data_IF_238904021069
#
_entry.id   IF_238904021069
#
_cell.length_a   1.000
_cell.length_b   1.000
_cell.length_c   1.000
_cell.angle_alpha   90.00
_cell.angle_beta   90.00
_cell.angle_gamma   90.00
#
_symmetry.space_group_name_H-M   'P 1'
#
loop_
_entity.id
_entity.type
_entity.pdbx_description
1 polymer ?
#
# COMPACT_ATOMS: atom_id res chain seq x y z
N UNK A 1 25.54 48.93 21.85
CA UNK A 1 26.34 49.30 22.71
C UNK A 1 27.89 49.46 22.87
N UNK A 2 28.59 48.06 22.46
CA UNK A 2 30.58 48.44 22.36
C UNK A 2 30.86 49.31 21.18
N UNK A 3 29.96 49.26 19.94
CA UNK A 3 30.71 50.19 19.16
C UNK A 3 30.71 51.27 19.70
N UNK A 4 28.82 51.69 20.53
CA UNK A 4 28.96 53.11 20.65
C UNK A 4 30.34 53.53 21.64
N UNK A 5 30.43 52.92 23.18
CA UNK A 5 31.54 52.88 23.94
C UNK A 5 32.56 52.80 22.92
N UNK A 6 33.01 52.38 21.91
CA UNK A 6 34.38 52.83 21.36
C UNK A 6 34.64 54.41 20.68
N UNK A 7 33.29 54.40 19.78
CA UNK A 7 32.86 55.50 19.20
C UNK A 7 33.23 56.63 20.20
N UNK A 8 32.90 56.62 21.41
CA UNK A 8 32.62 57.55 22.56
C UNK A 8 34.45 57.87 22.77
N UNK A 9 34.94 56.70 22.90
CA UNK A 9 36.30 56.73 23.17
C UNK A 9 37.13 57.39 22.29
N UNK A 10 37.26 57.15 20.65
CA UNK A 10 37.14 57.86 19.92
C UNK A 10 37.07 59.42 19.13
N UNK A 11 35.98 59.59 20.04
CA UNK A 11 35.56 61.41 19.84
C UNK A 11 36.55 61.66 20.51
N UNK A 12 37.04 61.70 21.84
CA UNK A 12 37.79 62.41 22.17
C UNK A 12 39.53 63.06 21.55
N UNK A 13 39.96 62.14 20.95
CA UNK A 13 40.80 62.26 19.67
C UNK A 13 40.62 63.12 18.87
N UNK A 14 38.83 63.39 18.51
CA UNK A 14 38.57 64.36 17.63
C UNK A 14 38.24 66.15 18.11
N UNK A 15 39.07 65.97 19.13
CA UNK A 15 39.33 67.52 19.15
C UNK A 15 40.43 68.53 18.05
N UNK A 16 39.70 69.35 17.46
CA UNK A 16 40.00 70.27 16.48
C UNK A 16 40.83 71.29 17.15
N UNK A 17 41.93 71.19 16.70
CA UNK A 17 43.47 72.01 16.91
C UNK A 17 43.18 72.96 16.83
N UNK A 18 42.27 74.41 17.96
CA UNK A 18 42.22 75.42 18.22
C UNK A 18 43.54 75.74 19.23
N UNK A 19 44.47 76.01 18.66
CA UNK A 19 45.50 76.77 19.43
C UNK A 19 46.83 76.26 18.80
N UNK A 20 47.93 77.07 18.61
CA UNK A 20 49.24 76.60 18.37
C UNK A 20 50.06 76.05 19.94
N UNK A 21 49.78 74.84 19.94
CA UNK A 21 50.46 73.87 21.42
C UNK A 21 51.99 74.18 20.85
N UNK A 22 52.67 74.91 22.00
CA UNK A 22 53.90 74.86 22.34
C UNK A 22 54.18 73.49 23.08
N UNK A 23 54.73 72.42 21.51
CA UNK A 23 54.93 70.88 22.70
C UNK A 23 56.36 71.25 23.36
N UNK A 24 55.79 70.91 24.90
CA UNK A 24 57.07 70.72 25.91
C UNK A 24 57.12 69.61 25.56
N UNK A 25 58.44 68.28 25.71
CA UNK A 25 58.75 67.13 24.87
C UNK A 25 57.95 66.40 26.49
N UNK A 26 57.39 66.84 27.90
CA UNK A 26 56.58 66.27 28.43
C UNK A 26 55.25 65.98 28.00
N UNK A 27 54.79 66.65 27.91
CA UNK A 27 53.34 66.49 26.96
C UNK A 27 52.87 65.48 25.80
N UNK A 28 54.35 65.07 24.98
CA UNK A 28 54.55 64.22 23.91
C UNK A 28 54.66 62.95 24.65
N UNK A 29 55.29 63.19 25.74
CA UNK A 29 55.72 61.82 26.37
C UNK A 29 54.48 61.12 27.13
N UNK A 30 53.98 61.83 27.41
CA UNK A 30 52.37 61.96 28.08
C UNK A 30 51.27 60.99 27.36
N UNK A 31 51.44 62.07 26.27
CA UNK A 31 50.41 61.33 24.89
C UNK A 31 50.85 60.05 24.62
N UNK A 32 52.32 59.83 24.14
CA UNK A 32 52.49 58.56 23.76
C UNK A 32 52.24 57.36 24.51
N UNK A 33 52.26 57.65 26.08
CA UNK A 33 52.39 56.10 27.02
C UNK A 33 50.77 56.16 26.97
N UNK A 34 49.95 57.07 27.14
CA UNK A 34 48.25 57.06 26.56
C UNK A 34 47.87 56.12 25.35
N UNK A 35 48.45 56.69 24.40
CA UNK A 35 48.12 56.01 22.71
C UNK A 35 48.60 54.22 23.23
N UNK A 36 50.13 54.16 23.26
CA UNK A 36 50.16 53.11 23.58
C UNK A 36 49.70 52.28 24.34
N UNK A 37 48.82 52.63 25.92
CA UNK A 37 47.98 51.70 26.68
C UNK A 37 46.83 51.53 25.59
N UNK A 38 45.86 52.93 25.23
CA UNK A 38 44.58 52.34 23.97
C UNK A 38 45.28 51.75 23.00
N UNK A 39 46.03 51.53 22.03
CA UNK A 39 46.31 50.30 21.42
C UNK A 39 46.43 49.30 21.83
N UNK A 40 47.24 49.08 22.64
CA UNK A 40 46.97 47.94 23.75
C UNK A 40 45.70 46.95 24.06
N UNK A 41 44.61 47.80 24.33
CA UNK A 41 43.47 47.59 24.41
C UNK A 41 42.89 47.79 23.50
N UNK A 42 42.97 48.20 22.60
CA UNK A 42 42.49 47.84 20.71
C UNK A 42 42.90 45.88 20.63
N UNK A 43 44.24 45.61 20.39
CA UNK A 43 44.54 45.00 20.28
C UNK A 43 43.93 43.31 21.54
N UNK A 44 43.71 43.21 22.65
CA UNK A 44 42.96 42.92 23.37
C UNK A 44 41.35 42.55 22.37
N UNK A 45 40.81 43.80 22.29
CA UNK A 45 39.21 43.87 21.78
C UNK A 45 39.57 42.84 20.45
N UNK A 46 40.52 42.89 19.48
CA UNK A 46 40.50 42.42 18.29
C UNK A 46 40.99 41.18 18.81
N UNK A 47 41.75 40.69 19.55
CA UNK A 47 42.02 39.04 19.48
C UNK A 47 40.80 38.33 20.66
N UNK A 48 40.18 38.81 21.05
CA UNK A 48 38.78 38.19 21.56
C UNK A 48 37.49 38.18 20.57
N UNK A 49 38.09 39.45 19.58
CA UNK A 49 36.53 39.27 18.76
C UNK A 49 37.16 37.89 17.73
N UNK A 50 38.55 38.28 17.58
CA UNK A 50 39.08 36.98 16.94
C UNK A 50 38.94 35.60 17.08
N UNK A 51 39.17 35.34 18.90
CA UNK A 51 38.31 34.04 18.80
C UNK A 51 37.06 33.69 19.23
N UNK A 52 36.14 34.99 19.30
CA UNK A 52 34.68 34.43 18.89
C UNK A 52 34.15 34.57 17.45
N UNK A 53 35.15 34.98 17.43
CA UNK A 53 34.73 34.34 15.26
C UNK A 53 35.16 33.60 14.83
N UNK A 54 35.94 32.61 15.26
CA UNK A 54 36.93 31.51 15.04
C UNK A 54 36.18 30.00 15.80
N UNK A 55 35.34 30.35 16.83
CA UNK A 55 34.61 29.74 17.39
C UNK A 55 33.35 29.19 17.25
N UNK A 56 32.91 30.61 16.30
CA UNK A 56 31.46 30.60 15.98
C UNK A 56 31.18 30.41 14.61
N UNK A 57 31.91 30.92 13.68
CA UNK A 57 32.04 30.75 12.11
C UNK A 57 32.90 29.76 11.94
N UNK A 58 33.74 28.92 12.66
CA UNK A 58 34.64 28.17 12.08
C UNK A 58 34.32 26.08 12.32
N UNK A 59 34.82 26.52 14.33
CA UNK A 59 34.82 25.36 14.71
C UNK A 59 33.43 24.75 15.44
N UNK A 60 32.37 25.72 15.63
CA UNK A 60 31.24 25.30 16.29
C UNK A 60 30.48 24.33 15.26
N UNK A 61 30.24 25.23 13.83
CA UNK A 61 29.69 24.49 12.63
C UNK A 61 30.60 23.08 12.25
N UNK A 62 31.75 23.21 12.13
CA UNK A 62 32.71 21.85 12.14
C UNK A 62 32.45 21.00 13.27
N UNK A 63 32.19 21.02 14.54
CA UNK A 63 31.94 20.61 15.60
C UNK A 63 30.23 19.35 15.42
N UNK A 64 29.38 20.84 14.57
CA UNK A 64 28.11 20.33 14.75
C UNK A 64 27.81 19.64 13.66
N UNK A 65 29.07 19.05 12.12
CA UNK A 65 28.83 18.74 11.12
C UNK A 65 29.34 17.30 11.78
N UNK A 66 30.25 17.34 12.64
CA UNK A 66 31.31 16.31 12.98
C UNK A 66 30.46 15.12 13.91
N UNK A 67 29.23 15.78 14.88
CA UNK A 67 28.58 14.88 15.29
C UNK A 67 27.39 14.23 14.61
N UNK A 68 27.36 14.52 13.45
CA UNK A 68 26.38 13.93 13.00
C UNK A 68 27.19 12.55 12.92
N UNK A 69 28.13 12.45 12.63
CA UNK A 69 28.90 10.87 12.07
C UNK A 69 28.94 9.98 13.22
N UNK A 70 29.62 10.83 14.62
CA UNK A 70 29.75 10.32 15.51
C UNK A 70 29.00 9.30 16.12
N UNK A 71 29.54 8.23 16.31
CA UNK A 71 28.93 6.79 17.15
C UNK A 71 29.09 6.70 18.61
N UNK A 72 29.87 7.79 18.88
CA UNK A 72 30.56 7.29 20.43
C UNK A 72 30.63 8.35 21.46
N UNK A 73 30.53 8.08 22.49
CA UNK A 73 30.44 9.03 23.62
C UNK A 73 31.63 10.03 23.97
N UNK A 74 32.19 10.33 22.96
CA UNK A 74 33.77 11.22 23.25
C UNK A 74 33.23 12.60 23.68
N UNK A 75 32.08 13.50 22.88
CA UNK A 75 31.83 14.33 23.61
C UNK A 75 31.14 14.56 25.03
N UNK A 76 30.63 13.03 24.87
CA UNK A 76 29.95 13.51 26.55
C UNK A 76 31.11 13.05 27.91
N UNK A 77 32.08 12.76 27.47
CA UNK A 77 33.16 12.25 28.14
C UNK A 77 34.04 13.17 28.14
N UNK A 78 34.21 13.72 27.06
CA UNK A 78 35.08 14.86 27.06
C UNK A 78 34.50 16.30 27.92
N UNK A 79 32.94 16.31 28.00
CA UNK A 79 32.19 17.15 28.66
C UNK A 79 32.16 17.11 29.74
N UNK A 80 31.74 15.81 30.51
CA UNK A 80 32.31 15.30 32.08
C UNK A 80 33.44 15.60 32.51
N UNK A 81 35.00 15.12 31.24
CA UNK A 81 35.95 15.86 31.93
C UNK A 81 36.15 17.06 32.76
N UNK A 82 35.81 17.96 31.29
CA UNK A 82 36.23 19.35 32.10
C UNK A 82 35.11 19.96 32.85
N UNK A 83 33.84 19.46 33.65
CA UNK A 83 33.13 20.16 33.81
C UNK A 83 33.42 19.37 35.22
N UNK A 84 34.06 18.28 35.11
CA UNK A 84 35.13 17.95 36.88
C UNK A 84 35.86 18.91 37.09
N UNK A 85 37.23 18.66 35.94
CA UNK A 85 38.17 19.59 36.71
C UNK A 85 37.76 21.57 36.99
N UNK A 86 36.64 21.49 36.66
CA UNK A 86 36.22 23.01 37.11
C UNK A 86 36.00 23.68 37.72
N UNK A 87 34.87 22.50 38.49
CA UNK A 87 34.67 21.91 40.06
C UNK A 87 35.49 21.94 41.28
N UNK A 88 36.88 21.38 40.51
CA UNK A 88 37.67 21.51 41.55
C UNK A 88 38.59 22.43 41.72
N UNK A 89 38.19 23.70 41.47
CA UNK A 89 39.08 24.69 41.76
C UNK A 89 40.48 24.66 41.36
N UNK A 90 40.68 24.32 40.57
CA UNK A 90 42.11 23.72 39.38
C UNK A 90 41.95 24.27 38.00
N UNK A 91 41.69 25.61 38.04
CA UNK A 91 41.31 26.34 36.56
C UNK A 91 42.69 26.78 35.89
N UNK A 92 43.90 26.52 36.98
CA UNK A 92 45.01 27.03 36.36
C UNK A 92 46.31 25.64 35.41
N UNK A 93 45.52 24.35 36.12
CA UNK A 93 45.75 23.71 35.45
C UNK A 93 45.27 22.95 34.34
N UNK A 94 44.07 23.32 34.14
CA UNK A 94 43.16 23.25 32.93
C UNK A 94 43.78 22.58 31.38
N UNK A 95 44.64 24.20 30.83
CA UNK A 95 45.06 23.90 29.50
C UNK A 95 45.50 22.52 29.48
N UNK A 96 46.72 22.14 30.39
CA UNK A 96 47.42 20.88 30.33
C UNK A 96 46.76 19.63 30.36
N UNK A 97 45.99 19.68 31.09
CA UNK A 97 45.21 18.56 31.17
C UNK A 97 44.32 18.50 30.32
N UNK A 98 43.82 18.98 29.36
CA UNK A 98 42.99 18.64 28.11
C UNK A 98 44.16 18.54 27.14
N UNK A 99 45.15 19.23 27.20
CA UNK A 99 46.02 18.95 25.72
C UNK A 99 46.46 17.36 26.27
N UNK A 100 46.78 17.46 27.36
CA UNK A 100 46.74 15.13 27.93
C UNK A 100 46.41 14.59 27.75
N UNK A 101 44.35 14.75 28.44
CA UNK A 101 43.21 14.23 27.36
C UNK A 101 43.04 13.97 26.01
N UNK A 102 43.36 15.07 25.31
CA UNK A 102 43.36 15.39 23.95
C UNK A 102 44.65 14.16 23.09
N UNK A 103 45.46 14.24 23.84
CA UNK A 103 46.51 13.40 23.46
C UNK A 103 46.65 11.84 22.95
N UNK A 104 45.99 11.71 24.71
CA UNK A 104 45.89 10.24 25.17
C UNK A 104 44.96 9.38 24.35
N UNK A 105 43.84 10.20 23.76
CA UNK A 105 42.62 9.66 22.98
C UNK A 105 43.24 8.71 22.08
N UNK A 106 42.17 7.45 22.05
CA UNK A 106 42.65 6.22 21.16
C UNK A 106 42.02 6.34 19.96
N UNK A 107 41.90 6.98 18.93
CA UNK A 107 41.44 6.93 17.69
C UNK A 107 41.12 6.05 17.13
N UNK A 108 42.27 4.52 17.69
CA UNK A 108 42.36 3.44 16.65
C UNK A 108 40.93 2.56 17.10
N UNK A 109 39.94 2.70 18.43
CA UNK A 109 39.06 2.55 18.71
C UNK A 109 37.77 3.13 18.55
N UNK A 110 37.75 4.29 18.59
CA UNK A 110 36.91 5.02 17.37
C UNK A 110 36.99 5.91 16.42
N UNK A 111 37.35 4.90 15.05
CA UNK A 111 37.65 6.32 13.88
C UNK A 111 36.20 7.23 13.52
N UNK A 112 34.94 6.90 13.36
CA UNK A 112 34.04 7.61 13.29
C UNK A 112 34.06 9.20 14.64
N UNK A 113 34.84 9.03 15.60
CA UNK A 113 35.30 10.36 16.62
C UNK A 113 36.39 11.43 15.74
N UNK A 114 37.02 10.44 14.56
CA UNK A 114 38.12 11.58 14.33
C UNK A 114 37.93 12.65 13.72
N UNK A 115 37.10 13.28 13.19
CA UNK A 115 36.30 14.79 12.82
C UNK A 115 36.23 15.57 14.15
N UNK A 116 35.65 15.20 15.13
CA UNK A 116 35.32 15.58 16.51
C UNK A 116 36.21 15.83 17.15
N UNK A 117 36.97 14.68 17.07
CA UNK A 117 38.58 14.68 18.03
C UNK A 117 39.41 16.23 17.72
N UNK A 118 39.49 16.15 16.09
CA UNK A 118 40.25 17.44 15.44
C UNK A 118 39.83 18.78 15.69
N UNK A 119 38.64 18.73 15.96
CA UNK A 119 37.82 19.88 16.25
C UNK A 119 37.83 20.57 17.62
N UNK A 120 37.75 19.17 18.43
CA UNK A 120 38.29 19.93 19.75
C UNK A 120 39.92 20.04 19.93
N UNK A 121 40.74 19.13 19.71
CA UNK A 121 42.09 20.04 19.64
C UNK A 121 41.81 21.44 18.78
N UNK A 122 41.47 21.49 17.98
CA UNK A 122 41.41 23.15 17.22
C UNK A 122 41.13 23.91 18.19
N UNK A 123 40.19 24.03 19.07
CA UNK A 123 39.13 24.60 19.86
C UNK A 123 40.17 24.71 21.07
N UNK A 124 40.72 23.77 21.63
CA UNK A 124 41.97 23.76 22.76
C UNK A 124 43.11 25.25 22.17
N UNK A 125 43.65 24.66 20.61
CA UNK A 125 44.65 25.44 20.32
C UNK A 125 44.54 26.90 20.25
N UNK A 126 42.77 27.10 19.44
CA UNK A 126 42.44 28.52 19.73
C UNK A 126 42.41 29.57 21.41
N UNK A 127 41.75 28.83 21.89
CA UNK A 127 41.85 28.86 23.58
C UNK A 127 43.41 29.44 23.57
N UNK A 128 43.82 28.31 24.43
CA UNK A 128 45.42 28.70 24.38
C UNK A 128 46.63 29.60 23.43
N UNK A 129 46.24 29.58 22.45
CA UNK A 129 46.71 30.41 21.54
C UNK A 129 46.12 32.28 21.67
N UNK A 130 44.71 32.11 22.02
CA UNK A 130 44.81 33.37 22.69
C UNK A 130 44.76 34.03 23.72
N UNK A 131 45.14 32.72 24.65
CA UNK A 131 45.47 33.19 25.87
C UNK A 131 46.73 33.83 26.02
N UNK A 132 47.47 32.85 25.54
CA UNK A 132 48.89 33.72 25.05
C UNK A 132 48.99 34.64 24.71
N UNK A 133 48.53 35.66 23.35
CA UNK A 133 48.42 36.31 22.91
C UNK A 133 47.85 37.73 23.92
N UNK A 134 47.03 37.01 24.61
CA UNK A 134 46.22 38.20 25.20
C UNK A 134 47.40 38.23 26.60
N UNK A 135 48.30 37.37 27.19
CA UNK A 135 48.82 37.36 27.98
C UNK A 135 50.25 38.77 27.42
N UNK A 136 50.95 38.58 26.49
CA UNK A 136 51.84 39.19 25.66
C UNK A 136 51.57 40.62 25.44
N UNK A 137 49.79 40.86 25.17
CA UNK A 137 49.27 42.19 25.33
C UNK A 137 49.19 42.57 26.97
N UNK A 138 48.87 41.82 27.41
CA UNK A 138 48.81 41.96 29.09
C UNK A 138 50.11 42.68 29.85
N UNK A 139 51.54 41.79 29.19
CA UNK A 139 52.80 42.54 29.85
C UNK A 139 52.82 43.31 29.52
N UNK A 140 52.71 43.98 27.95
CA UNK A 140 52.87 45.36 27.57
C UNK A 140 52.38 46.59 28.41
N UNK A 141 50.63 46.37 28.08
CA UNK A 141 50.04 47.04 29.25
C UNK A 141 50.63 47.43 30.50
N UNK A 142 51.08 46.36 31.38
CA UNK A 142 51.22 46.20 32.29
C UNK A 142 52.90 47.25 32.66
N UNK A 143 53.40 47.23 31.55
CA UNK A 143 54.61 48.12 31.39
C UNK A 143 54.61 49.25 30.82
N UNK A 144 53.23 49.89 30.22
CA UNK A 144 52.97 51.64 30.33
C UNK A 144 52.66 51.82 31.85
N UNK A 145 52.84 53.45 32.11
CA UNK A 145 52.54 54.11 32.92
C UNK A 145 51.49 54.72 32.52
N UNK A 146 50.34 54.92 33.11
CA UNK A 146 49.54 55.92 33.04
C UNK A 146 49.09 57.23 33.72
N UNK A 147 48.21 58.10 33.06
CA UNK A 147 48.84 59.84 33.55
C UNK A 147 47.18 59.72 34.06
N UNK A 148 47.43 60.56 35.27
CA UNK A 148 46.20 60.86 36.18
C UNK A 148 45.06 60.96 35.45
N UNK A 149 45.02 61.50 33.78
CA UNK A 149 43.58 61.97 32.71
C UNK A 149 43.45 60.44 32.39
N UNK A 150 44.11 59.76 31.80
CA UNK A 150 43.86 58.03 31.27
C UNK A 150 43.41 56.81 32.34
N UNK A 151 43.18 57.24 33.15
CA UNK A 151 42.81 56.22 34.36
C UNK A 151 41.41 56.53 33.98
N UNK A 152 40.68 57.25 33.46
CA UNK A 152 39.09 57.50 33.16
C UNK A 152 38.97 56.56 32.13
N UNK A 153 39.88 56.03 31.14
CA UNK A 153 39.62 55.08 30.38
C UNK A 153 39.71 53.24 31.12
N UNK A 154 40.64 53.41 32.03
CA UNK A 154 41.21 52.03 32.95
C UNK A 154 39.28 52.09 33.67
N UNK A 155 39.24 52.68 34.19
CA UNK A 155 37.77 52.41 34.97
C UNK A 155 36.29 52.14 33.71
N UNK A 156 36.66 52.86 32.93
CA UNK A 156 35.42 52.28 31.98
C UNK A 156 35.72 51.07 30.90
N UNK A 157 37.08 50.29 31.45
CA UNK A 157 37.23 49.19 30.93
C UNK A 157 37.12 48.21 32.14
N UNK A 158 37.58 48.30 33.28
CA UNK A 158 37.60 47.48 34.04
C UNK A 158 35.67 47.16 34.39
N UNK A 159 34.82 48.51 34.35
CA UNK A 159 33.25 48.20 34.50
C UNK A 159 32.88 47.41 32.99
N UNK A 160 33.67 47.43 31.64
CA UNK A 160 32.96 46.86 31.11
C UNK A 160 33.78 45.23 31.08
N UNK A 161 34.57 44.74 31.40
CA UNK A 161 34.66 43.54 31.89
C UNK A 161 34.60 42.96 33.44
N UNK A 162 33.62 44.05 34.08
CA UNK A 162 33.28 43.42 35.49
C UNK A 162 33.22 42.01 35.96
N UNK A 163 32.07 41.70 34.59
CA UNK A 163 31.35 40.36 34.65
C UNK A 163 32.28 39.02 34.19
N UNK A 164 33.29 39.56 33.88
CA UNK A 164 34.46 38.45 33.62
C UNK A 164 35.32 38.33 34.93
N UNK A 165 35.29 39.39 35.38
CA UNK A 165 36.60 39.32 36.26
C UNK A 165 35.65 38.99 37.86
N UNK A 166 34.47 39.28 38.22
CA UNK A 166 33.58 38.98 39.29
C UNK A 166 33.83 37.06 38.96
N UNK A 167 34.26 36.47 38.12
CA UNK A 167 34.36 35.21 38.49
C UNK A 167 36.02 34.72 38.33
N UNK A 168 37.01 35.39 38.37
CA UNK A 168 37.90 34.96 39.10
C UNK A 168 38.47 35.01 40.74
N UNK A 169 38.76 33.89 41.34
CA UNK A 169 38.75 33.92 42.69
C UNK A 169 39.79 34.89 43.09
N UNK A 170 40.87 35.46 42.68
CA UNK A 170 41.38 36.12 43.65
C UNK A 170 41.17 37.62 42.82
N UNK A 171 40.26 38.28 42.37
CA UNK A 171 39.76 39.61 42.01
C UNK A 171 39.76 40.45 43.03
N UNK A 172 40.17 41.40 43.46
CA UNK A 172 40.36 42.30 44.30
C UNK A 172 39.11 43.82 43.10
N UNK A 173 38.57 44.75 43.78
CA UNK A 173 37.76 45.64 43.27
C UNK A 173 38.92 46.52 43.00
N UNK A 174 38.73 46.87 41.56
CA UNK A 174 40.13 47.76 40.69
C UNK A 174 40.53 47.67 39.39
N UNK A 175 40.69 48.31 38.46
CA UNK A 175 41.36 47.93 37.38
C UNK A 175 42.76 48.10 37.05
N UNK A 176 43.80 48.24 38.43
CA UNK A 176 44.68 48.08 38.41
C UNK A 176 45.12 46.12 38.71
N UNK A 177 44.29 45.54 39.60
CA UNK A 177 44.26 44.28 39.38
C UNK A 177 44.34 43.59 37.92
N UNK A 178 43.30 43.84 36.42
CA UNK A 178 42.99 43.48 35.27
C UNK A 178 44.10 43.22 34.84
N UNK A 179 45.33 44.43 34.60
CA UNK A 179 46.57 44.68 34.29
C UNK A 179 47.97 44.16 34.84
N UNK A 180 47.77 44.29 36.14
CA UNK A 180 48.96 43.65 37.12
C UNK A 180 49.76 44.83 37.61
N UNK A 181 49.02 45.99 37.29
CA UNK A 181 49.54 47.30 38.18
C UNK A 181 50.04 47.62 39.34
N UNK A 182 49.07 46.46 40.03
CA UNK A 182 49.49 46.27 41.49
C UNK A 182 51.14 45.78 42.02
N UNK A 183 51.87 46.34 42.83
CA UNK A 183 53.18 45.64 43.36
C UNK A 183 52.47 44.50 44.42
N UNK A 184 52.59 43.15 44.32
CA UNK A 184 52.49 42.06 45.28
C UNK A 184 53.03 42.09 47.07
N UNK A 185 53.43 43.31 47.29
CA UNK A 185 54.08 44.28 48.16
C UNK A 185 53.63 43.90 49.36
N UNK A 186 52.36 43.40 49.88
CA UNK A 186 51.73 43.90 51.35
C UNK A 186 51.05 42.34 51.99
N UNK A 187 51.20 40.66 51.43
CA UNK A 187 50.85 40.13 51.92
C UNK A 187 52.10 38.79 51.98
N UNK A 188 52.61 38.46 52.89
CA UNK A 188 53.24 37.04 53.13
C UNK A 188 52.34 35.84 52.62
N UNK A 189 52.54 35.20 51.13
CA UNK A 189 51.63 34.75 51.08
C UNK A 189 52.59 33.88 49.49
N UNK A 190 53.47 33.03 49.85
CA UNK A 190 54.01 32.45 48.22
C UNK A 190 54.47 32.91 47.11
N UNK A 191 55.41 33.47 46.98
CA UNK A 191 56.42 33.15 45.80
C UNK A 191 55.61 32.20 44.83
N UNK A 192 54.65 32.15 43.75
CA UNK A 192 54.29 31.76 42.61
C UNK A 192 53.10 31.48 42.32
N UNK A 193 51.91 32.52 42.71
CA UNK A 193 50.75 32.91 41.97
C UNK A 193 50.96 33.93 41.07
N UNK A 194 50.20 33.02 40.41
CA UNK A 194 50.15 33.85 38.74
C UNK A 194 49.34 35.37 38.45
N UNK A 195 50.01 36.38 38.13
CA UNK A 195 49.32 37.69 38.34
C UNK A 195 48.09 38.07 37.24
N UNK A 196 48.01 36.90 37.00
CA UNK A 196 46.52 37.20 35.62
C UNK A 196 46.00 35.77 35.44
N UNK A 197 44.94 35.89 36.90
CA UNK A 197 44.09 34.43 36.96
C UNK A 197 42.66 34.62 35.88
N UNK A 198 42.27 36.35 35.06
CA UNK A 198 41.38 36.46 34.43
C UNK A 198 41.71 35.74 32.95
N UNK A 199 43.21 35.42 32.40
CA UNK A 199 43.58 34.79 31.23
C UNK A 199 43.09 33.13 31.19
N UNK A 200 43.36 32.28 32.74
CA UNK A 200 42.72 31.16 33.02
C UNK A 200 41.35 31.01 32.92
N UNK A 201 40.58 31.96 33.27
CA UNK A 201 39.19 31.92 33.36
C UNK A 201 38.51 32.47 31.70
N UNK A 202 39.43 32.92 30.90
CA UNK A 202 38.84 33.01 29.29
C UNK A 202 39.07 31.69 28.86
N UNK A 203 40.27 30.99 28.87
CA UNK A 203 40.45 29.54 28.54
C UNK A 203 38.68 28.77 29.29
N UNK A 204 39.04 28.73 30.86
CA UNK A 204 37.64 27.67 30.96
C UNK A 204 36.39 28.15 30.65
N UNK A 205 36.16 29.72 30.69
CA UNK A 205 35.03 29.95 30.63
C UNK A 205 34.42 29.95 28.84
N UNK A 206 35.63 29.92 27.94
CA UNK A 206 35.11 29.96 26.76
C UNK A 206 35.35 28.40 26.31
N UNK A 207 35.90 27.69 27.18
CA UNK A 207 35.77 26.04 27.17
C UNK A 207 34.14 25.30 27.38
N UNK A 208 33.93 25.95 28.27
CA UNK A 208 32.95 25.47 28.65
C UNK A 208 31.81 25.89 27.83
N UNK A 209 31.83 26.97 27.82
CA UNK A 209 30.66 27.68 26.65
C UNK A 209 30.83 27.00 25.38
N UNK A 210 31.68 26.75 24.80
CA UNK A 210 31.92 25.51 23.38
C UNK A 210 31.21 24.70 24.01
N UNK A 211 31.58 23.69 24.75
CA UNK A 211 31.47 22.50 25.38
C UNK A 211 29.88 22.72 25.82
N UNK A 212 29.37 23.98 26.49
CA UNK A 212 27.40 23.31 26.59
C UNK A 212 26.52 23.46 25.46
N UNK A 213 27.09 24.50 24.42
CA UNK A 213 26.30 24.00 22.91
C UNK A 213 26.90 23.17 22.05
N UNK A 214 27.78 22.10 22.19
CA UNK A 214 28.38 21.49 21.78
C UNK A 214 27.59 19.93 22.31
N UNK A 215 27.12 19.83 23.89
CA UNK A 215 25.97 19.30 24.31
C UNK A 215 24.54 19.34 24.27
N UNK A 216 24.09 20.70 23.62
CA UNK A 216 22.79 20.60 23.34
C UNK A 216 22.65 20.59 21.85
N UNK A 217 23.55 20.49 21.39
CA UNK A 217 23.90 20.26 19.34
C UNK A 217 23.73 18.62 19.69
N UNK A 218 24.51 17.99 20.70
CA UNK A 218 24.64 16.62 20.63
C UNK A 218 23.00 15.77 21.28
N UNK A 219 22.27 16.86 22.46
CA UNK A 219 20.96 16.27 22.50
C UNK A 219 20.02 16.45 21.74
N UNK A 220 20.27 16.98 20.48
CA UNK A 220 19.49 17.44 19.10
C UNK A 220 19.59 16.43 18.18
N UNK A 221 20.51 15.94 18.11
CA UNK A 221 20.65 15.06 16.94
C UNK A 221 20.35 13.73 17.36
N UNK A 222 21.25 13.45 18.70
CA UNK A 222 20.52 11.94 19.16
C UNK A 222 19.03 12.07 19.11
N UNK A 223 17.93 13.45 19.29
CA UNK A 223 15.92 13.01 19.51
C UNK A 223 15.92 12.79 17.87
N UNK A 224 16.94 13.54 16.86
CA UNK A 224 16.65 13.19 15.75
C UNK A 224 16.49 11.91 15.15
N UNK A 225 17.94 10.92 15.52
CA UNK A 225 18.42 9.99 14.93
C UNK A 225 17.50 9.14 15.92
N UNK A 226 17.08 8.97 17.00
CA UNK A 226 15.59 8.03 17.64
C UNK A 226 14.65 8.11 16.84
N UNK A 227 14.39 9.43 16.55
CA UNK A 227 12.88 9.37 15.88
C UNK A 227 12.88 8.82 14.16
N UNK A 228 14.21 9.09 13.49
CA UNK A 228 14.33 8.49 12.58
C UNK A 228 14.30 6.82 12.55
N UNK A 229 15.02 6.20 13.73
CA UNK A 229 14.96 4.99 13.54
C UNK A 229 13.75 4.07 13.85
N UNK A 230 12.33 5.12 14.75
CA UNK A 230 11.08 4.69 15.23
C UNK A 230 10.39 4.56 13.54
N UNK A 231 10.63 6.17 13.03
CA UNK A 231 10.33 5.84 11.83
C UNK A 231 10.43 4.81 10.82
N UNK A 232 11.95 4.44 10.77
CA UNK A 232 12.17 3.60 9.86
C UNK A 232 11.92 1.82 10.43
N UNK A 233 11.23 1.63 11.79
CA UNK A 233 11.28 0.32 12.47
C UNK A 233 9.50 0.36 11.80
N UNK A 234 8.78 1.59 11.26
CA UNK A 234 7.42 1.33 11.42
C UNK A 234 7.26 1.70 9.64
N UNK A 235 8.20 1.86 8.99
CA UNK A 235 8.13 1.45 7.65
C UNK A 235 8.48 -0.11 7.27
N UNK A 236 9.50 -0.62 8.21
CA UNK A 236 9.68 -1.91 7.82
C UNK A 236 8.72 -2.75 8.44
N UNK A 237 8.15 -2.46 9.33
CA UNK A 237 6.94 -3.31 9.62
C UNK A 237 5.53 -2.93 8.68
N UNK A 238 4.87 -1.82 8.08
CA UNK A 238 4.25 -1.66 7.40
C UNK A 238 4.69 -2.53 5.54
N UNK A 239 5.81 -2.31 5.52
CA UNK A 239 6.45 -3.31 4.48
C UNK A 239 5.75 -4.74 4.45
N UNK A 240 6.31 -5.30 5.58
CA UNK A 240 6.19 -6.49 5.79
C UNK A 240 4.52 -6.63 5.34
N UNK A 241 3.86 -5.76 6.19
CA UNK A 241 2.44 -6.11 5.80
C UNK A 241 1.94 -6.19 3.97
N UNK A 242 2.65 -4.99 3.57
CA UNK A 242 2.30 -4.96 2.07
C UNK A 242 2.76 -6.55 1.40
N UNK A 243 3.53 -7.19 1.95
CA UNK A 243 4.36 -8.16 1.33
C UNK A 243 2.58 -9.22 1.94
N UNK A 244 2.60 -9.07 2.90
CA UNK A 244 1.52 -10.11 2.82
C UNK A 244 0.33 -9.96 1.90
N UNK A 245 -0.06 -8.58 2.28
CA UNK A 245 -1.12 -8.45 1.09
C UNK A 245 -1.14 -8.89 -0.28
N UNK A 246 0.30 -8.67 -1.05
CA UNK A 246 0.51 -9.10 -2.15
C UNK A 246 0.51 -10.71 -2.10
N UNK A 247 1.21 -11.26 -1.26
CA UNK A 247 0.99 -13.08 -1.00
C UNK A 247 -0.16 -13.04 -1.31
N UNK A 248 -1.03 -12.66 -0.35
CA UNK A 248 -2.79 -12.98 -0.22
C UNK A 248 -3.23 -12.79 -1.69
N UNK A 249 -3.12 -11.43 -2.23
CA UNK A 249 -3.82 -11.37 -3.79
C UNK A 249 -3.63 -12.44 -4.34
N UNK A 250 -2.44 -12.51 -4.48
CA UNK A 250 -1.65 -13.24 -5.36
C UNK A 250 -2.40 -15.11 -5.37
N UNK A 251 -2.47 -15.37 -3.85
CA UNK A 251 -3.13 -16.56 -3.88
C UNK A 251 -4.63 -16.58 -4.15
N UNK A 252 -5.24 -15.19 -3.76
CA UNK A 252 -6.86 -15.01 -3.80
C UNK A 252 -6.58 -15.30 -5.72
N UNK A 253 -5.93 -14.59 -6.42
CA UNK A 253 -6.18 -14.77 -7.69
C UNK A 253 -5.49 -15.93 -8.69
N UNK A 254 -5.39 -16.97 -8.02
CA UNK A 254 -4.86 -18.14 -8.34
C UNK A 254 -6.09 -18.95 -7.86
N UNK A 255 -6.98 -18.97 -6.88
CA UNK A 255 -8.35 -19.60 -6.97
C UNK A 255 -9.62 -19.19 -7.79
N UNK A 256 -9.12 -17.60 -7.88
CA UNK A 256 -10.27 -17.78 -8.76
C UNK A 256 -10.05 -18.37 -10.37
N UNK A 257 -8.67 -18.05 -10.80
CA UNK A 257 -8.28 -18.64 -11.97
C UNK A 257 -9.19 -19.89 -11.92
N UNK A 258 -8.65 -20.94 -10.77
CA UNK A 258 -9.02 -22.05 -10.82
C UNK A 258 -10.44 -22.57 -10.80
N UNK A 259 -11.34 -21.70 -10.29
CA UNK A 259 -12.95 -21.35 -10.37
C UNK A 259 -13.10 -20.85 -11.73
N UNK A 260 -12.77 -19.95 -12.22
CA UNK A 260 -12.80 -19.82 -13.93
C UNK A 260 -12.59 -21.10 -14.72
N UNK A 261 -11.47 -21.74 -14.56
CA UNK A 261 -11.35 -22.92 -15.27
C UNK A 261 -12.41 -23.92 -15.01
N UNK A 262 -12.63 -24.31 -13.90
CA UNK A 262 -13.78 -25.70 -13.32
C UNK A 262 -15.22 -24.86 -13.93
N UNK A 263 -15.78 -23.04 -14.74
CA UNK A 263 -16.15 -23.22 -14.82
C UNK A 263 -16.36 -23.39 -16.49
N UNK A 264 -15.38 -23.01 -17.49
CA UNK A 264 -15.38 -23.29 -18.22
C UNK A 264 -15.57 -25.08 -19.04
N UNK A 265 -15.23 -25.82 -17.80
CA UNK A 265 -15.17 -26.63 -18.34
C UNK A 265 -16.50 -27.63 -17.63
N UNK A 266 -17.37 -27.23 -16.84
CA UNK A 266 -18.27 -27.15 -16.85
C UNK A 266 -19.03 -27.07 -18.06
N UNK A 267 -19.34 -25.66 -18.32
CA UNK A 267 -19.97 -24.81 -19.86
C UNK A 267 -19.18 -26.65 -20.69
N UNK A 268 -18.09 -26.76 -21.18
CA UNK A 268 -17.99 -27.52 -22.29
C UNK A 268 -18.73 -28.87 -22.24
N UNK A 269 -18.93 -29.31 -20.71
CA UNK A 269 -19.80 -30.81 -20.71
C UNK A 269 -20.96 -30.31 -20.91
N UNK A 270 -21.84 -29.93 -20.58
CA UNK A 270 -23.46 -29.22 -20.91
C UNK A 270 -23.55 -28.97 -22.04
N UNK A 271 -22.46 -28.75 -22.70
CA UNK A 271 -22.31 -28.27 -25.05
C UNK A 271 -22.39 -29.95 -25.00
N UNK A 272 -21.55 -30.76 -24.23
CA UNK A 272 -21.34 -32.17 -25.07
C UNK A 272 -22.94 -33.37 -24.51
N UNK A 273 -23.18 -32.47 -23.64
CA UNK A 273 -24.33 -33.69 -22.87
C UNK A 273 -25.49 -33.05 -24.07
N UNK A 274 -25.79 -31.89 -24.13
CA UNK A 274 -26.73 -31.51 -25.19
C UNK A 274 -26.51 -31.87 -26.54
N UNK A 275 -25.28 -32.08 -27.00
CA UNK A 275 -25.17 -32.41 -28.12
C UNK A 275 -25.65 -34.03 -28.70
N UNK A 276 -24.82 -34.56 -27.88
CA UNK A 276 -25.60 -35.99 -27.13
C UNK A 276 -27.08 -36.18 -27.26
N UNK A 277 -27.73 -35.52 -26.45
CA UNK A 277 -29.41 -35.90 -26.69
C UNK A 277 -30.16 -35.55 -27.35
N UNK A 278 -29.43 -34.11 -28.33
CA UNK A 278 -30.50 -33.80 -29.47
C UNK A 278 -30.39 -34.85 -30.69
N UNK A 279 -28.75 -35.73 -30.58
CA UNK A 279 -28.53 -36.45 -31.75
C UNK A 279 -29.28 -38.17 -31.80
N UNK A 280 -29.37 -38.48 -30.41
CA UNK A 280 -30.13 -39.43 -30.36
C UNK A 280 -32.21 -39.68 -30.30
N UNK A 281 -32.56 -38.81 -30.14
CA UNK A 281 -33.75 -38.24 -29.76
C UNK A 281 -34.41 -38.08 -31.42
N UNK A 282 -33.57 -37.73 -32.00
CA UNK A 282 -34.18 -37.04 -33.36
C UNK A 282 -34.17 -38.30 -34.08
N UNK A 283 -33.39 -39.03 -34.51
CA UNK A 283 -33.31 -40.12 -35.52
C UNK A 283 -34.47 -40.98 -34.95
N UNK A 284 -34.56 -41.37 -33.84
CA UNK A 284 -35.55 -42.29 -33.63
C UNK A 284 -37.19 -41.79 -33.67
N UNK A 285 -37.36 -40.57 -33.85
CA UNK A 285 -38.40 -39.93 -33.35
C UNK A 285 -38.86 -40.25 -35.41
N UNK A 286 -38.02 -40.33 -36.31
CA UNK A 286 -38.43 -40.15 -37.46
C UNK A 286 -38.55 -41.29 -38.23
N UNK A 287 -37.70 -42.30 -37.30
CA UNK A 287 -38.14 -43.87 -38.33
C UNK A 287 -39.59 -44.28 -37.66
N UNK A 288 -40.04 -43.73 -36.54
CA UNK A 288 -41.37 -44.23 -35.83
C UNK A 288 -42.38 -43.89 -36.89
N UNK A 289 -42.34 -42.49 -37.30
CA UNK A 289 -43.03 -41.58 -37.87
C UNK A 289 -43.19 -42.51 -39.55
N UNK A 290 -42.33 -42.66 -40.02
CA UNK A 290 -42.20 -43.79 -41.07
C UNK A 290 -42.94 -45.26 -41.46
N UNK A 291 -42.56 -45.85 -39.97
CA UNK A 291 -43.32 -46.77 -39.80
C UNK A 291 -44.95 -46.61 -39.44
N UNK A 292 -45.38 -45.77 -39.07
CA UNK A 292 -46.21 -45.20 -38.44
C UNK A 292 -47.26 -45.56 -40.13
N UNK A 293 -46.76 -44.04 -41.18
CA UNK A 293 -47.08 -44.17 -42.00
C UNK A 293 -47.40 -45.15 -42.72
N UNK A 294 -46.30 -46.31 -43.51
CA UNK A 294 -46.42 -47.62 -43.49
C UNK A 294 -47.73 -48.62 -43.29
N UNK A 295 -47.94 -48.58 -41.94
CA UNK A 295 -48.99 -49.05 -41.30
C UNK A 295 -50.15 -48.60 -41.89
N UNK A 296 -50.23 -47.21 -41.99
CA UNK A 296 -51.66 -46.92 -42.15
C UNK A 296 -51.89 -46.98 -44.22
N UNK A 297 -51.17 -46.91 -44.72
CA UNK A 297 -51.27 -47.15 -45.86
C UNK A 297 -51.52 -49.04 -46.43
N UNK A 298 -51.23 -49.75 -45.40
CA UNK A 298 -51.52 -50.95 -45.08
C UNK A 298 -52.82 -51.28 -45.29
N UNK A 299 -53.55 -50.48 -43.97
CA UNK A 299 -54.53 -50.56 -43.68
C UNK A 299 -56.07 -49.97 -45.01
N UNK A 300 -55.36 -49.11 -45.26
CA UNK A 300 -56.25 -48.39 -46.60
C UNK A 300 -56.09 -49.60 -47.73
N UNK A 301 -55.31 -50.08 -47.98
CA UNK A 301 -55.62 -51.11 -49.13
C UNK A 301 -56.08 -52.47 -48.62
N UNK A 302 -56.20 -52.75 -47.16
CA UNK A 302 -56.88 -53.93 -46.94
C UNK A 302 -58.58 -53.69 -46.52
N UNK A 303 -58.80 -52.39 -46.14
CA UNK A 303 -60.05 -51.70 -45.83
C UNK A 303 -61.09 -51.41 -47.12
N UNK A 304 -60.18 -51.06 -48.71
CA UNK A 304 -60.68 -51.30 -50.22
C UNK A 304 -60.58 -52.53 -50.30
N UNK A 305 -60.25 -53.62 -50.04
CA UNK A 305 -60.32 -55.28 -50.61
C UNK A 305 -61.51 -55.76 -50.30
N UNK A 306 -61.66 -55.40 -48.54
CA UNK A 306 -62.82 -55.87 -48.27
C UNK A 306 -64.40 -55.45 -48.85
N UNK A 307 -64.07 -54.29 -48.98
CA UNK A 307 -65.80 -53.88 -49.53
C UNK A 307 -65.65 -54.17 -51.26
N UNK A 308 -64.91 -54.28 -51.52
CA UNK A 308 -65.09 -54.74 -53.12
C UNK A 308 -65.33 -56.98 -52.55
N UNK A 309 -65.14 -57.34 -51.88
CA UNK A 309 -65.71 -58.52 -51.64
C UNK A 309 -66.54 -58.45 -51.18
N UNK A 310 -67.02 -57.37 -50.53
CA UNK A 310 -68.69 -57.54 -49.94
C UNK A 310 -69.46 -57.44 -51.05
N UNK A 311 -69.14 -56.40 -52.05
CA UNK A 311 -69.64 -56.16 -53.11
C UNK A 311 -70.16 -57.26 -54.18
N UNK A 312 -68.93 -57.66 -54.17
CA UNK A 312 -69.34 -59.25 -54.82
C UNK A 312 -70.20 -60.76 -53.90
N UNK A 313 -70.05 -60.74 -53.20
CA UNK A 313 -70.92 -61.92 -52.30
C UNK A 313 -72.35 -61.49 -52.58
N UNK A 314 -72.62 -59.99 -52.36
CA UNK A 314 -74.08 -59.25 -52.55
C UNK A 314 -74.95 -59.59 -53.78
N UNK A 315 -73.71 -59.34 -54.64
CA UNK A 315 -74.06 -59.62 -56.22
C UNK A 315 -74.69 -60.95 -56.21
N UNK A 316 -73.87 -62.06 -56.14
CA UNK A 316 -73.57 -63.51 -56.50
C UNK A 316 -75.00 -63.92 -55.46
N UNK A 317 -74.77 -63.53 -54.32
CA UNK A 317 -76.43 -63.66 -53.71
C UNK A 317 -77.78 -63.50 -54.27
N UNK A 318 -77.66 -62.66 -55.04
CA UNK A 318 -78.91 -62.14 -55.55
C UNK A 318 -79.10 -62.86 -56.90
N UNK A 319 -77.80 -63.37 -57.67
CA UNK A 319 -78.09 -64.07 -58.68
C UNK A 319 -78.83 -65.37 -58.20
N UNK A 320 -77.95 -66.08 -57.17
CA UNK A 320 -78.57 -67.46 -56.86
C UNK A 320 -80.21 -67.30 -56.60
N UNK A 321 -80.32 -66.02 -55.98
CA UNK A 321 -81.95 -66.47 -54.93
C UNK A 321 -82.91 -66.31 -56.74
N UNK A 322 -82.63 -65.42 -57.59
CA UNK A 322 -83.33 -65.60 -58.82
C UNK A 322 -83.63 -66.47 -59.83
N UNK A 323 -82.11 -67.35 -59.65
CA UNK A 323 -81.95 -68.63 -60.48
C UNK A 323 -83.20 -69.18 -59.63
N UNK A 324 -82.66 -69.39 -58.24
CA UNK A 324 -83.86 -70.49 -57.54
C UNK A 324 -85.05 -70.52 -57.69
N UNK A 325 -86.10 -68.86 -57.79
CA UNK A 325 -87.03 -68.50 -57.89
C UNK A 325 -87.32 -68.96 -59.46
N UNK A 326 -86.68 -68.80 -60.37
CA UNK A 326 -86.76 -69.08 -61.62
C UNK A 326 -87.13 -70.49 -61.87
N UNK A 327 -86.12 -71.51 -61.26
CA UNK A 327 -86.38 -72.95 -61.32
C UNK A 327 -87.55 -73.90 -60.72
N UNK A 328 -87.77 -72.86 -58.85
CA UNK A 328 -88.64 -72.96 -58.61
C UNK A 328 -89.97 -72.50 -59.13
N UNK A 329 -90.45 -71.31 -60.03
CA UNK A 329 -91.26 -71.17 -60.63
C UNK A 329 -91.25 -72.49 -61.90
N UNK A 330 -90.72 -72.76 -63.13
CA UNK A 330 -90.86 -73.68 -63.49
C UNK A 330 -90.87 -75.13 -63.41
N UNK A 331 -90.37 -75.49 -61.52
CA UNK A 331 -91.47 -76.64 -61.48
C UNK A 331 -92.60 -76.23 -61.26
N UNK A 332 -93.14 -75.48 -60.51
CA UNK A 332 -94.35 -75.35 -60.28
C UNK A 332 -95.11 -75.06 -61.33
N UNK A 333 -95.13 -75.05 -62.52
CA UNK A 333 -96.14 -74.51 -63.95
C UNK A 333 -95.81 -76.49 -64.33
N UNK A 334 -94.86 -77.21 -64.25
CA UNK A 334 -94.82 -78.27 -64.68
C UNK A 334 -95.51 -78.91 -64.03
N UNK A 335 -95.69 -78.68 -62.73
CA UNK A 335 -96.73 -79.76 -61.49
C UNK A 335 -97.87 -79.33 -61.89
N UNK A 336 -98.19 -77.94 -61.99
CA UNK A 336 -99.81 -77.45 -62.58
C UNK A 336 -100.02 -78.24 -64.39
N UNK A 337 -99.26 -78.56 -64.87
CA UNK A 337 -99.74 -78.84 -66.49
C UNK A 337 -99.60 -80.55 -65.54
N UNK A 338 -99.44 -81.57 -65.13
CA UNK A 338 -99.17 -82.11 -65.01
C UNK A 338 -100.17 -82.82 -63.80
N UNK A 339 -100.49 -82.23 -63.43
CA UNK A 339 -102.09 -81.87 -62.20
C UNK A 339 -103.03 -82.05 -63.25
N UNK A 340 -103.27 -81.15 -64.02
CA UNK A 340 -104.27 -80.91 -65.01
C UNK A 340 -104.66 -81.79 -66.17
N UNK A 341 -103.17 -82.45 -66.52
CA UNK A 341 -102.82 -83.44 -67.16
C UNK A 341 -103.92 -84.80 -66.73
N UNK A 342 -103.25 -85.29 -65.59
CA UNK A 342 -104.18 -86.00 -64.90
C UNK A 342 -105.33 -85.83 -64.33
N UNK A 343 -105.97 -84.78 -63.99
CA UNK A 343 -107.40 -84.86 -64.07
C UNK A 343 -108.23 -85.00 -65.14
N UNK A 344 -107.49 -84.61 -66.36
CA UNK A 344 -108.08 -85.02 -67.75
C UNK A 344 -108.11 -86.46 -68.29
N UNK A 345 -106.79 -87.05 -67.91
CA UNK A 345 -106.91 -88.67 -68.71
C UNK A 345 -106.72 -89.86 -67.53
N UNK A 346 -107.21 -89.46 -66.15
CA UNK A 346 -106.61 -90.76 -65.32
C UNK A 346 -107.99 -91.04 -65.02
N UNK A 347 -108.41 -92.92 -64.87
CA UNK A 347 -109.36 -93.73 -64.83
C UNK A 347 -109.47 -93.05 -63.06
N UNK A 348 -111.02 -93.19 -62.92
CA UNK A 348 -112.15 -92.20 -61.81
C UNK A 348 -111.66 -93.69 -60.83
N UNK A 349 -110.17 -94.37 -60.38
CA UNK A 349 -110.13 -95.19 -59.11
C UNK A 349 -109.57 -94.75 -58.34
N UNK A 350 -109.76 -95.21 -56.63
CA UNK A 350 -108.67 -95.16 -55.99
C UNK A 350 -107.23 -94.59 -55.79
N UNK A 351 -106.57 -95.35 -56.81
CA UNK A 351 -105.20 -95.07 -56.50
C UNK A 351 -104.71 -93.83 -57.84
N UNK A 352 -105.46 -93.59 -58.17
CA UNK A 352 -105.39 -92.57 -58.93
C UNK A 352 -105.82 -91.06 -58.83
N UNK A 353 -107.00 -91.45 -57.99
CA UNK A 353 -107.52 -90.30 -56.78
C UNK A 353 -106.26 -89.58 -55.58
N UNK A 354 -105.39 -91.00 -55.27
CA UNK A 354 -104.24 -90.95 -53.84
C UNK A 354 -103.37 -89.96 -54.82
N UNK A 355 -103.02 -90.42 -55.78
CA UNK A 355 -101.41 -89.85 -56.91
C UNK A 355 -101.86 -88.47 -57.27
N UNK A 356 -103.09 -87.89 -56.99
CA UNK A 356 -103.67 -86.91 -57.43
C UNK A 356 -103.52 -85.79 -56.17
N UNK A 357 -103.81 -86.41 -55.46
CA UNK A 357 -103.78 -85.92 -54.15
C UNK A 357 -102.40 -85.71 -53.37
N UNK A 358 -101.46 -86.81 -53.76
CA UNK A 358 -100.32 -86.38 -53.87
C UNK A 358 -99.35 -85.02 -54.24
N UNK A 359 -99.64 -85.24 -55.96
CA UNK A 359 -99.33 -84.25 -56.90
C UNK A 359 -99.93 -82.73 -55.76
N UNK A 360 -101.53 -83.02 -55.64
CA UNK A 360 -101.72 -81.55 -55.12
C UNK A 360 -100.86 -80.84 -53.65
N UNK A 361 -100.37 -82.16 -52.81
CA UNK A 361 -99.49 -81.89 -51.77
C UNK A 361 -98.27 -81.45 -52.51
N UNK A 362 -97.25 -81.66 -52.96
CA UNK A 362 -96.43 -81.45 -53.53
C UNK A 362 -96.59 -79.83 -54.17
N UNK A 363 -97.03 -79.74 -54.71
CA UNK A 363 -97.65 -78.66 -55.51
C UNK A 363 -97.47 -77.24 -54.39
N UNK A 364 -98.43 -78.07 -53.46
CA UNK A 364 -98.69 -76.30 -52.12
C UNK A 364 -97.00 -76.64 -51.52
N UNK A 365 -96.39 -77.63 -51.58
CA UNK A 365 -95.03 -77.40 -50.86
C UNK A 365 -94.55 -77.03 -51.75
N UNK A 366 -94.30 -76.66 -52.84
CA UNK A 366 -93.35 -75.46 -53.83
C UNK A 366 -93.49 -74.52 -53.86
N UNK A 367 -95.29 -74.19 -53.61
CA UNK A 367 -95.44 -72.97 -53.70
C UNK A 367 -95.21 -72.17 -52.42
N UNK A 368 -95.51 -72.96 -51.48
CA UNK A 368 -95.19 -72.19 -50.11
C UNK A 368 -93.54 -72.08 -50.03
N UNK A 369 -92.41 -73.01 -50.74
CA UNK A 369 -91.08 -72.51 -50.67
C UNK A 369 -90.86 -71.36 -51.43
N UNK A 370 -91.62 -71.32 -52.97
CA UNK A 370 -91.48 -69.97 -53.64
C UNK A 370 -91.63 -68.93 -52.95
N UNK A 371 -93.07 -68.70 -52.36
CA UNK A 371 -93.19 -67.81 -51.73
C UNK A 371 -92.58 -67.03 -50.56
N UNK A 372 -91.56 -68.39 -49.79
CA UNK A 372 -90.91 -67.89 -48.87
C UNK A 372 -89.56 -67.52 -49.44
N UNK A 373 -88.71 -67.73 -50.43
CA UNK A 373 -87.73 -67.36 -51.24
C UNK A 373 -87.87 -65.92 -52.04
N UNK A 374 -89.37 -65.59 -52.28
CA UNK A 374 -89.53 -64.40 -52.62
C UNK A 374 -89.55 -63.73 -51.83
N UNK A 375 -89.83 -63.82 -50.42
CA UNK A 375 -89.77 -62.77 -49.45
C UNK A 375 -88.65 -62.71 -48.87
N UNK A 376 -87.40 -63.63 -48.84
CA UNK A 376 -86.26 -63.41 -48.03
C UNK A 376 -85.44 -62.41 -49.46
N UNK A 377 -85.77 -62.88 -50.93
CA UNK A 377 -85.21 -61.62 -51.79
C UNK A 377 -86.14 -60.61 -51.50
N UNK A 378 -86.92 -60.23 -50.84
CA UNK A 378 -87.71 -58.68 -50.70
C UNK A 378 -86.83 -58.10 -49.56
N UNK A 379 -87.08 -59.15 -48.68
CA UNK A 379 -85.82 -58.31 -47.09
C UNK A 379 -84.94 -58.41 -47.94
N UNK A 380 -83.61 -59.39 -48.45
CA UNK A 380 -82.31 -58.65 -48.52
C UNK A 380 -82.61 -57.14 -49.60
N UNK A 381 -83.08 -57.24 -50.39
CA UNK A 381 -83.42 -55.50 -51.00
C UNK A 381 -83.42 -54.65 -50.38
N UNK A 382 -84.46 -54.56 -49.24
CA UNK A 382 -85.07 -53.84 -48.21
C UNK A 382 -83.15 -53.21 -47.08
N UNK A 383 -82.46 -54.40 -46.80
CA UNK A 383 -81.18 -54.36 -46.13
C UNK A 383 -80.49 -53.64 -47.40
N UNK A 384 -80.49 -53.60 -48.30
CA UNK A 384 -79.25 -53.30 -49.14
C UNK A 384 -79.52 -51.78 -49.21
N UNK A 385 -81.18 -51.17 -49.50
CA UNK A 385 -81.22 -49.96 -49.32
C UNK A 385 -81.00 -49.33 -48.25
N UNK A 386 -80.74 -50.14 -47.34
CA UNK A 386 -80.61 -49.24 -45.57
C UNK A 386 -79.28 -49.04 -45.58
N UNK A 387 -78.62 -49.81 -46.46
CA UNK A 387 -77.22 -49.89 -46.29
C UNK A 387 -76.41 -48.87 -47.31
N UNK A 388 -76.62 -48.14 -48.41
CA UNK A 388 -76.40 -47.11 -49.01
C UNK A 388 -76.93 -45.96 -48.44
#
# INVERSE_FOLDING_TARGET
MFVECLASLFSVLHHQPTGAFHFTAGYEADARRETAFLLGVRDVCHCLVGLKLNLIRLLLPAATDALIDVTGDLAEDFSKFVARHLTESNTTSLPDLVETYLGNYNLSENPSASRLHQVLIAVHLALVNTAAQLDDIAQRIRTCSVTALAWYYVDILAQATSTMLSRCSEWREGATCLWGWESSGTCNSQAGSNPCSWLDEIYASGLMAFISILDDCRAHWQAIHWQQEKHLRRIDAMQAQLRRFEEETANLNKVLDEQRAGLEERDRLIRQLRSNQNQTSSVELEKLRAEHARCQEQFDKQTKRINTLSQQIESQSDEILAIKLEALTASLCEKEANIALMELTAPKNAASNQALDKMRTERDQLQIQQRQLANTRAMLEEEKKSRK
#
